data_IF_601526653506
#
_entry.id   IF_601526653506
#
_cell.length_a   1.000
_cell.length_b   1.000
_cell.length_c   1.000
_cell.angle_alpha   90.00
_cell.angle_beta   90.00
_cell.angle_gamma   90.00
#
_symmetry.space_group_name_H-M   'P 1'
#
loop_
_entity.id
_entity.type
_entity.pdbx_description
1 polymer ?
#
# COMPACT_ATOMS: atom_id res chain seq x y z
N UNK A 1 1.95 17.44 9.02
CA UNK A 1 0.64 17.36 8.20
C UNK A 1 0.72 16.35 7.54
N UNK A 2 -0.14 15.20 8.16
CA UNK A 2 -0.90 13.80 7.76
C UNK A 2 -1.76 14.54 6.62
N UNK A 3 -1.85 14.48 5.66
CA UNK A 3 -3.01 14.71 4.86
C UNK A 3 -3.63 13.34 4.79
N UNK A 4 -4.46 12.61 5.73
CA UNK A 4 -5.51 11.27 5.00
C UNK A 4 -6.84 11.86 4.73
N UNK A 5 -7.49 12.06 3.77
CA UNK A 5 -8.28 12.78 3.26
C UNK A 5 -9.08 11.44 3.02
N UNK A 6 -10.57 11.25 4.15
CA UNK A 6 -11.55 10.59 3.64
C UNK A 6 -11.90 9.56 2.58
N UNK A 7 -11.24 8.27 2.86
CA UNK A 7 -11.94 7.07 2.64
C UNK A 7 -12.71 6.54 3.49
N UNK A 8 -13.82 7.38 4.19
CA UNK A 8 -14.80 6.58 4.72
C UNK A 8 -15.85 5.43 4.16
N UNK A 9 -14.95 4.04 4.12
CA UNK A 9 -15.96 3.39 2.76
C UNK A 9 -16.08 1.43 4.35
N UNK A 10 -17.03 1.58 4.75
CA UNK A 10 -17.49 0.86 5.55
C UNK A 10 -17.33 -0.74 5.23
N UNK A 11 -16.62 -1.28 4.49
CA UNK A 11 -16.25 -2.33 4.24
C UNK A 11 -15.25 -3.41 4.66
N UNK A 12 -14.43 -2.85 5.70
CA UNK A 12 -12.83 -3.39 6.20
C UNK A 12 -13.35 -3.57 7.61
N UNK A 13 -13.12 -4.62 8.15
CA UNK A 13 -12.51 -4.88 9.93
C UNK A 13 -11.30 -4.65 10.19
N UNK A 14 -11.26 -2.97 9.91
CA UNK A 14 -9.73 -2.19 10.29
C UNK A 14 -9.24 -2.98 12.06
N UNK A 15 -9.38 -4.07 12.46
CA UNK A 15 -9.66 -4.67 13.68
C UNK A 15 -7.80 -5.08 13.21
N UNK A 16 -8.11 -5.74 11.90
CA UNK A 16 -6.94 -7.09 11.05
C UNK A 16 -5.87 -6.37 10.44
N UNK A 17 -6.22 -5.38 9.96
CA UNK A 17 -5.43 -5.05 8.75
C UNK A 17 -4.08 -4.01 9.09
N UNK A 18 -2.69 -4.06 8.61
CA UNK A 18 -1.77 -3.71 9.26
C UNK A 18 -1.55 -2.11 9.69
N UNK A 19 -1.61 -1.67 10.30
CA UNK A 19 -1.15 -0.14 10.42
C UNK A 19 -0.14 0.37 9.12
N UNK A 20 -0.63 1.81 8.98
CA UNK A 20 -0.07 1.98 7.75
C UNK A 20 0.94 2.22 7.57
N UNK A 21 1.68 2.43 9.43
CA UNK A 21 3.51 2.36 9.34
C UNK A 21 3.90 1.53 9.07
N UNK A 22 3.28 0.14 9.41
CA UNK A 22 4.33 -1.25 9.44
C UNK A 22 3.81 -1.50 7.96
N UNK A 23 3.03 -1.21 7.07
CA UNK A 23 2.49 -1.73 6.35
C UNK A 23 3.74 -0.77 5.16
N UNK A 24 4.06 0.36 5.54
CA UNK A 24 5.45 0.95 4.64
C UNK A 24 6.57 0.58 4.89
N UNK A 25 6.83 0.08 6.28
CA UNK A 25 8.41 -0.34 6.34
C UNK A 25 8.29 -1.68 6.22
N UNK A 26 7.35 -2.19 5.86
CA UNK A 26 7.32 -3.32 4.84
C UNK A 26 7.64 -3.33 3.43
N UNK A 27 7.49 -2.51 2.92
CA UNK A 27 7.35 -2.38 1.62
C UNK A 27 8.66 -1.72 1.28
N UNK A 28 9.41 -0.89 2.40
CA UNK A 28 10.84 -0.62 2.50
C UNK A 28 11.53 -1.31 2.20
N UNK A 29 11.53 -2.57 3.05
CA UNK A 29 12.20 -3.60 3.27
C UNK A 29 12.20 -4.56 2.16
N UNK A 30 10.93 -4.46 1.20
CA UNK A 30 10.90 -5.29 -0.01
C UNK A 30 11.17 -4.38 -1.18
N UNK A 31 12.19 -3.21 -1.03
CA UNK A 31 13.12 -2.28 -1.93
C UNK A 31 11.82 -1.29 -3.00
N UNK A 32 10.75 -0.61 -2.29
CA UNK A 32 9.89 0.32 -2.68
C UNK A 32 9.75 1.46 -1.60
N UNK A 33 10.19 2.27 -1.52
CA UNK A 33 10.16 3.72 -1.21
C UNK A 33 9.47 5.12 -1.89
N UNK A 34 9.13 5.75 -0.96
CA UNK A 34 8.45 6.67 -0.92
C UNK A 34 6.25 6.41 -1.51
N UNK A 35 6.53 5.05 -0.92
CA UNK A 35 4.79 4.60 -0.86
C UNK A 35 4.13 5.68 -0.74
N UNK A 36 3.01 5.85 -1.11
CA UNK A 36 1.72 6.11 -0.64
C UNK A 36 0.31 5.15 -1.34
N UNK A 37 0.14 5.13 0.09
CA UNK A 37 -1.36 4.36 0.25
C UNK A 37 -2.92 5.04 -0.57
N UNK A 38 -3.74 4.45 -1.44
CA UNK A 38 -4.28 5.30 -1.83
C UNK A 38 -5.68 4.74 -2.12
N UNK A 39 -5.68 3.22 -1.72
CA UNK A 39 -7.08 2.55 -1.49
C UNK A 39 -7.34 1.48 -1.35
N UNK A 40 -8.32 0.47 -2.04
CA UNK A 40 -8.31 -0.80 -1.87
C UNK A 40 -8.48 -1.18 -3.71
N UNK A 41 -8.24 -2.15 -3.91
CA UNK A 41 -8.89 -2.97 -4.86
C UNK A 41 -10.51 -3.79 -5.02
N UNK A 42 -11.19 -4.04 -6.02
CA UNK A 42 -12.13 -4.99 -5.96
C UNK A 42 -11.76 -6.53 -5.16
N UNK A 43 -10.39 -6.44 -4.93
CA UNK A 43 -10.11 -8.40 -4.43
C UNK A 43 -9.54 -7.67 -3.00
N UNK A 44 -9.81 -6.75 -2.53
CA UNK A 44 -9.32 -6.35 -0.76
C UNK A 44 -7.87 -5.93 -0.68
N UNK A 45 -7.08 -5.75 -1.76
CA UNK A 45 -5.63 -5.65 -1.87
C UNK A 45 -5.32 -4.17 -2.06
N UNK A 46 -4.28 -3.34 -1.18
CA UNK A 46 -3.59 -2.02 -0.84
C UNK A 46 -3.17 -1.95 -2.39
N UNK A 47 -4.08 -0.41 -3.15
CA UNK A 47 -3.59 0.62 -3.97
C UNK A 47 -2.32 0.94 -3.31
N UNK A 48 -1.13 0.86 -4.11
CA UNK A 48 -0.24 1.65 -3.50
C UNK A 48 0.49 1.97 -4.56
N UNK A 49 1.44 3.20 -4.55
CA UNK A 49 2.26 3.88 -5.49
C UNK A 49 3.46 4.62 -4.46
N UNK A 50 4.79 4.33 -5.57
CA UNK A 50 5.88 4.65 -5.29
C UNK A 50 7.16 4.08 -6.49
N UNK A 51 8.07 4.02 -5.66
CA UNK A 51 9.34 3.57 -6.59
C UNK A 51 9.96 2.58 -6.03
N UNK A 52 10.87 1.75 -7.18
CA UNK A 52 11.61 0.56 -7.22
C UNK A 52 12.96 0.73 -7.10
N UNK A 53 13.57 -0.17 -6.07
CA UNK A 53 14.88 -0.14 -5.99
C UNK A 53 15.82 0.35 -7.38
N UNK A 54 15.14 0.43 -8.56
CA UNK A 54 16.08 0.91 -9.76
C UNK A 54 15.19 2.63 -9.88
N UNK A 55 14.54 3.11 -8.90
CA UNK A 55 14.03 4.52 -9.29
C UNK A 55 12.86 4.56 -10.32
N UNK A 56 12.14 3.52 -10.81
CA UNK A 56 11.06 3.53 -12.09
C UNK A 56 9.80 3.68 -10.77
N UNK A 57 8.73 4.19 -11.12
CA UNK A 57 7.30 4.55 -10.42
C UNK A 57 6.66 3.55 -10.83
N UNK A 58 6.35 2.97 -9.77
CA UNK A 58 5.41 1.51 -10.09
C UNK A 58 4.17 1.37 -9.32
N UNK A 59 3.33 0.97 -9.24
CA UNK A 59 2.04 0.88 -9.04
C UNK A 59 2.28 -0.68 -8.44
N UNK A 60 1.11 -0.92 -7.00
CA UNK A 60 1.86 -1.81 -6.08
C UNK A 60 0.34 -2.39 -5.87
N UNK A 61 0.20 -3.56 -6.10
CA UNK A 61 -1.18 -4.25 -4.91
C UNK A 61 -0.51 -4.93 -3.83
N UNK A 62 -0.68 -4.60 -2.53
CA UNK A 62 0.28 -4.86 -1.45
C UNK A 62 -1.46 -6.14 -0.29
N UNK A 63 -0.92 -7.10 0.10
CA UNK A 63 -1.77 -7.87 1.21
C UNK A 63 -2.01 -6.85 1.79
N UNK A 64 -3.28 -6.47 2.31
CA UNK A 64 -3.38 -6.03 3.94
C UNK A 64 -2.51 -6.43 5.38
N UNK A 65 -3.12 -7.79 5.19
CA UNK A 65 -2.35 -8.34 6.54
C UNK A 65 -1.39 -8.39 6.52
N UNK A 66 -0.71 -9.00 5.64
CA UNK A 66 1.09 -9.42 5.50
C UNK A 66 2.00 -8.02 5.19
N UNK A 67 1.10 -7.18 4.85
CA UNK A 67 2.02 -6.01 3.93
C UNK A 67 2.37 -6.80 2.69
N UNK A 68 2.50 -7.50 2.13
CA UNK A 68 3.33 -8.62 1.10
C UNK A 68 2.70 -7.58 -0.47
N UNK A 69 3.91 -7.47 -1.32
CA UNK A 69 3.37 -7.32 -2.55
C UNK A 69 3.26 -8.04 -3.21
N UNK A 70 1.80 -8.19 -4.18
CA UNK A 70 1.04 -9.03 -4.61
C UNK A 70 1.46 -9.15 -6.35
N UNK A 71 1.55 -7.86 -6.56
CA UNK A 71 1.82 -7.57 -8.29
C UNK A 71 2.26 -5.75 -8.01
N UNK A 72 3.39 -5.75 -8.88
CA UNK A 72 3.92 -4.89 -9.34
C UNK A 72 3.56 -4.19 -10.71
N UNK A 73 3.38 -3.02 -11.29
CA UNK A 73 2.74 -2.56 -12.44
C UNK A 73 3.53 -1.13 -12.61
N UNK A 74 4.13 -1.03 -13.98
CA UNK A 74 4.43 0.34 -13.88
C UNK A 74 3.21 1.19 -14.03
N UNK A 75 3.82 2.42 -13.39
CA UNK A 75 2.60 3.30 -13.22
C UNK A 75 2.36 4.55 -14.67
#
# INVERSE_FOLDING_TARGET
>A
SGWYPGWQNKWWDERHILPPHRLIRRLERQGFYNVRLFGFSHRGMIRAQGFDERGFFVRLRVDPYSGRVIRVMPA
#
